data_IF_152459621832
#
_entry.id   IF_152459621832
#
_cell.length_a   1.000
_cell.length_b   1.000
_cell.length_c   1.000
_cell.angle_alpha   90.00
_cell.angle_beta   90.00
_cell.angle_gamma   90.00
#
_symmetry.space_group_name_H-M   'P 1'
#
loop_
_entity.id
_entity.type
_entity.pdbx_description
1 polymer ?
#
# COMPACT_ATOMS: atom_id res chain seq x y z
N UNK A 1 -18.37 -19.52 3.11
CA UNK A 1 -17.58 -19.26 1.54
C UNK A 1 -16.31 -18.81 2.07
N UNK A 2 -15.80 -20.06 0.95
CA UNK A 2 -14.01 -19.48 1.20
C UNK A 2 -13.33 -18.57 0.71
N UNK A 3 -13.09 -17.96 1.15
CA UNK A 3 -12.95 -16.53 0.52
C UNK A 3 -11.57 -16.61 -0.16
N UNK A 4 -11.48 -15.52 -1.43
CA UNK A 4 -10.76 -15.72 -2.76
C UNK A 4 -10.54 -14.19 -2.97
N UNK A 5 -9.41 -14.60 -3.56
CA UNK A 5 -8.20 -13.27 -4.31
C UNK A 5 -9.46 -12.18 -5.13
N UNK A 6 -9.18 -13.71 -6.49
CA UNK A 6 -10.40 -12.63 -7.64
C UNK A 6 -11.36 -14.10 -8.27
N UNK A 7 -12.32 -14.03 -8.51
CA UNK A 7 -13.38 -14.54 -9.48
C UNK A 7 -12.65 -14.99 -10.91
N UNK A 8 -12.63 -15.92 -11.92
CA UNK A 8 -12.52 -15.86 -13.01
C UNK A 8 -13.30 -14.93 -14.16
N UNK A 9 -12.68 -13.55 -14.45
CA UNK A 9 -13.34 -13.46 -15.51
C UNK A 9 -14.04 -13.94 -16.67
N UNK A 10 -13.70 -15.35 -16.86
CA UNK A 10 -14.05 -15.99 -17.89
C UNK A 10 -16.23 -16.08 -17.99
N UNK A 11 -16.57 -15.84 -18.53
CA UNK A 11 -18.27 -16.03 -18.72
C UNK A 11 -18.94 -16.89 -18.04
N UNK A 12 -19.84 -17.05 -16.63
CA UNK A 12 -20.22 -18.49 -16.27
C UNK A 12 -19.17 -19.27 -15.56
N UNK A 13 -18.04 -18.89 -15.47
CA UNK A 13 -16.72 -19.46 -14.91
C UNK A 13 -16.62 -19.57 -13.13
N UNK A 14 -17.32 -20.47 -12.29
CA UNK A 14 -16.92 -20.48 -10.92
C UNK A 14 -15.98 -20.61 -10.38
N UNK A 15 -14.88 -20.74 -10.93
CA UNK A 15 -13.52 -21.40 -10.86
C UNK A 15 -13.18 -19.61 -10.00
N UNK A 16 -12.18 -19.92 -8.64
CA UNK A 16 -11.02 -18.73 -8.15
C UNK A 16 -9.97 -18.29 -9.35
N UNK A 17 -9.39 -17.42 -9.27
CA UNK A 17 -8.46 -17.03 -9.95
C UNK A 17 -7.31 -17.97 -9.61
N UNK A 18 -6.02 -17.87 -10.33
CA UNK A 18 -4.86 -18.67 -10.11
C UNK A 18 -4.47 -17.59 -8.89
N UNK A 19 -3.58 -18.20 -8.26
CA UNK A 19 -2.69 -17.68 -6.76
C UNK A 19 -1.48 -16.75 -6.82
N UNK A 20 -1.13 -17.38 -7.98
CA UNK A 20 0.31 -16.75 -8.49
C UNK A 20 0.45 -15.06 -8.76
N UNK A 21 1.68 -14.80 -8.56
CA UNK A 21 1.94 -13.65 -9.33
C UNK A 21 1.76 -14.03 -10.94
N UNK A 22 0.84 -13.08 -11.55
CA UNK A 22 0.18 -14.02 -12.56
C UNK A 22 -0.64 -14.44 -13.27
N UNK A 23 -1.83 -14.38 -12.20
CA UNK A 23 -3.05 -14.75 -12.02
C UNK A 23 -4.09 -13.99 -13.11
N UNK A 24 -3.96 -13.11 -13.14
CA UNK A 24 -4.36 -12.13 -14.01
C UNK A 24 -3.20 -11.74 -15.30
N UNK A 25 -3.56 -10.76 -16.01
CA UNK A 25 -2.99 -10.55 -17.42
C UNK A 25 -3.01 -9.42 -17.22
N UNK A 26 -1.51 -8.47 -17.32
CA UNK A 26 -1.50 -6.93 -17.48
C UNK A 26 -2.00 -6.46 -18.34
N UNK A 27 -2.10 -7.09 -19.53
CA UNK A 27 -2.90 -6.46 -20.78
C UNK A 27 -4.18 -5.85 -20.73
N UNK A 28 -5.03 -6.86 -20.13
CA UNK A 28 -6.55 -6.59 -19.92
C UNK A 28 -7.02 -6.90 -19.08
N UNK A 29 -6.18 -6.35 -17.87
CA UNK A 29 -6.59 -6.16 -16.22
C UNK A 29 -7.66 -6.93 -15.61
N UNK A 30 -8.07 -8.06 -16.06
CA UNK A 30 -8.39 -9.19 -16.10
C UNK A 30 -7.98 -10.23 -14.90
N UNK A 31 -8.93 -11.40 -14.10
CA UNK A 31 -8.10 -12.31 -13.49
C UNK A 31 -8.77 -13.40 -14.24
N UNK A 32 -8.09 -14.87 -14.51
CA UNK A 32 -8.24 -16.08 -14.63
C UNK A 32 -8.03 -16.95 -13.96
N UNK A 33 -8.45 -18.31 -14.09
CA UNK A 33 -7.97 -19.16 -13.27
C UNK A 33 -7.23 -20.06 -14.19
N UNK A 34 -6.70 -20.89 -13.56
CA UNK A 34 -5.31 -21.67 -14.38
C UNK A 34 -5.69 -22.18 -15.99
N UNK A 35 -7.14 -22.45 -16.12
CA UNK A 35 -7.44 -22.81 -17.57
C UNK A 35 -7.88 -22.30 -18.55
N UNK A 36 -8.44 -20.68 -17.74
CA UNK A 36 -8.86 -19.70 -18.38
C UNK A 36 -7.61 -18.46 -18.78
N UNK A 37 -6.65 -19.13 -18.28
CA UNK A 37 -5.15 -18.33 -18.26
C UNK A 37 -4.41 -19.25 -19.42
N UNK A 38 -4.78 -20.32 -19.54
CA UNK A 38 -3.62 -20.55 -20.94
C UNK A 38 -4.10 -20.31 -22.41
N UNK A 39 -2.97 -20.36 -23.15
CA UNK A 39 -3.46 -19.97 -24.49
C UNK A 39 -4.30 -20.06 -25.24
N UNK A 40 -4.76 -21.52 -24.93
CA UNK A 40 -6.41 -21.47 -25.54
C UNK A 40 -7.28 -21.21 -25.44
N UNK A 41 -7.43 -20.24 -24.38
CA UNK A 41 -8.37 -19.20 -23.91
C UNK A 41 -8.06 -18.16 -23.56
N UNK A 42 -6.99 -17.62 -23.45
CA UNK A 42 -6.14 -16.10 -23.30
C UNK A 42 -5.25 -15.98 -24.11
N UNK A 43 -5.45 -14.49 -25.11
CA UNK A 43 -4.89 -14.30 -25.94
C UNK A 43 -4.17 -13.54 -25.81
N UNK A 44 -3.85 -13.10 -24.88
CA UNK A 44 -3.03 -11.64 -24.68
C UNK A 44 -1.45 -12.02 -24.33
N UNK A 45 -0.49 -11.28 -25.15
CA UNK A 45 0.51 -11.97 -24.88
C UNK A 45 1.29 -11.09 -24.25
N UNK A 46 1.53 -11.84 -22.95
CA UNK A 46 2.00 -11.69 -21.81
C UNK A 46 3.40 -11.65 -21.85
N UNK A 47 3.71 -12.79 -22.40
CA UNK A 47 4.95 -13.81 -22.40
C UNK A 47 6.16 -12.82 -23.56
N UNK A 48 5.81 -11.81 -24.18
CA UNK A 48 6.53 -10.84 -25.28
C UNK A 48 6.47 -9.64 -24.59
N UNK A 49 6.01 -9.25 -23.54
CA UNK A 49 6.36 -7.45 -23.14
C UNK A 49 8.06 -7.33 -22.97
N UNK A 50 8.57 -6.38 -23.91
CA UNK A 50 9.54 -5.78 -23.22
C UNK A 50 9.86 -4.69 -22.42
N UNK A 51 11.17 -3.98 -22.37
CA UNK A 51 10.91 -2.98 -21.24
C UNK A 51 9.91 -1.59 -21.87
N UNK A 52 9.53 -1.29 -23.44
CA UNK A 52 8.87 -0.22 -24.00
C UNK A 52 7.40 -0.66 -23.67
N UNK A 53 7.15 -1.64 -23.51
CA UNK A 53 5.68 -2.02 -23.42
C UNK A 53 5.11 -2.25 -21.79
N UNK A 54 6.24 -2.63 -21.03
CA UNK A 54 6.14 -2.56 -19.41
C UNK A 54 6.31 -1.09 -19.09
N UNK A 55 6.69 -0.50 -19.48
CA UNK A 55 6.60 0.78 -19.12
C UNK A 55 5.26 1.76 -19.90
N UNK A 56 5.29 1.54 -21.05
CA UNK A 56 3.24 1.71 -21.21
C UNK A 56 2.19 1.46 -20.38
N UNK A 57 2.62 0.20 -20.10
CA UNK A 57 1.28 -0.49 -19.05
C UNK A 57 1.47 0.36 -17.67
N UNK A 58 2.53 0.37 -17.04
CA UNK A 58 2.52 1.08 -15.56
C UNK A 58 2.14 2.54 -16.29
N UNK A 59 2.71 3.16 -17.38
CA UNK A 59 2.09 4.86 -17.84
C UNK A 59 0.51 4.74 -17.73
N UNK A 60 0.09 3.40 -18.29
CA UNK A 60 -1.61 3.14 -18.78
C UNK A 60 -2.07 3.00 -17.04
N UNK A 61 -1.40 2.58 -16.51
CA UNK A 61 -2.11 2.17 -15.11
C UNK A 61 -1.91 3.44 -14.20
N UNK A 62 -1.05 4.52 -14.29
CA UNK A 62 -0.85 5.36 -13.30
C UNK A 62 -2.08 6.18 -13.77
N UNK A 63 -1.83 6.61 -15.28
CA UNK A 63 -2.82 8.11 -16.06
C UNK A 63 -4.03 7.73 -15.30
N UNK A 64 -4.39 6.19 -15.43
CA UNK A 64 -5.87 6.16 -15.04
C UNK A 64 -6.16 6.62 -13.35
N UNK A 65 -4.89 5.85 -13.19
CA UNK A 65 -5.26 6.31 -11.30
C UNK A 65 -5.26 7.92 -11.46
N UNK A 66 -4.53 8.60 -11.62
CA UNK A 66 -4.14 10.06 -11.58
C UNK A 66 -5.78 10.80 -12.21
N UNK A 67 -6.00 10.27 -12.75
CA UNK A 67 -7.36 10.27 -13.83
C UNK A 67 -8.18 10.18 -12.77
N UNK A 68 -8.66 9.40 -11.82
CA UNK A 68 -9.94 9.18 -10.56
C UNK A 68 -9.63 10.09 -9.14
N UNK A 69 -7.96 10.45 -8.92
CA UNK A 69 -7.83 11.85 -8.05
C UNK A 69 -8.39 13.13 -8.18
N UNK A 70 -9.45 13.29 -7.00
CA UNK A 70 -9.70 14.49 -7.36
C UNK A 70 -9.25 15.66 -6.92
N UNK A 71 -8.30 16.10 -7.17
CA UNK A 71 -6.97 17.13 -6.93
C UNK A 71 -7.68 18.38 -6.31
N UNK A 72 -8.68 18.69 -6.19
CA UNK A 72 -9.19 20.30 -5.93
C UNK A 72 -9.72 19.52 -4.11
N UNK A 73 -10.53 18.31 -4.21
CA UNK A 73 -10.83 17.58 -3.03
C UNK A 73 -9.40 17.33 -1.69
N UNK A 74 -8.65 16.89 -2.98
CA UNK A 74 -7.25 16.55 -1.81
C UNK A 74 -6.84 17.89 -1.03
N UNK A 75 -6.51 19.01 -2.24
CA UNK A 75 -6.38 20.48 -1.34
C UNK A 75 -6.98 21.02 -0.42
N UNK A 76 -8.25 20.54 -0.88
CA UNK A 76 -9.54 21.39 0.39
C UNK A 76 -9.16 20.48 1.88
N UNK A 77 -8.82 18.93 1.58
CA UNK A 77 -8.26 18.40 3.02
C UNK A 77 -7.32 18.46 3.59
N UNK A 78 -6.15 18.93 2.49
CA UNK A 78 -5.14 18.70 3.07
C UNK A 78 -4.42 20.61 3.97
N UNK A 79 -5.51 21.38 3.25
CA UNK A 79 -5.51 22.84 3.34
C UNK A 79 -6.15 23.11 4.94
N UNK A 80 -7.00 22.00 5.00
CA UNK A 80 -8.31 22.02 6.69
C UNK A 80 -6.80 21.50 7.42
N UNK A 81 -6.17 20.68 7.50
CA UNK A 81 -5.46 19.98 7.56
C UNK A 81 -4.02 20.79 8.30
N UNK A 82 -3.77 21.40 7.54
CA UNK A 82 -2.30 22.66 7.72
C UNK A 82 -2.90 24.10 7.81
N UNK A 83 -3.97 24.22 9.04
CA UNK A 83 -4.27 25.76 9.66
C UNK A 83 -4.91 26.63 7.98
N UNK A 84 -5.40 26.31 7.21
CA UNK A 84 -5.92 26.83 5.90
C UNK A 84 -4.61 27.22 5.17
N UNK A 85 -3.59 26.77 4.67
CA UNK A 85 -2.55 27.24 3.81
C UNK A 85 -3.44 26.54 2.72
N UNK A 86 -3.16 27.19 1.33
CA UNK A 86 -3.20 26.87 0.20
C UNK A 86 -2.29 26.26 -0.40
N UNK A 87 -2.58 25.22 -1.14
CA UNK A 87 -1.55 24.05 -2.07
C UNK A 87 -2.33 23.53 -3.32
N UNK A 88 -1.07 23.03 -3.75
CA UNK A 88 -1.09 22.43 -5.20
C UNK A 88 -0.97 20.47 -4.99
N UNK A 89 -1.33 20.05 -6.00
CA UNK A 89 -1.07 18.61 -6.06
C UNK A 89 0.24 18.97 -7.45
N UNK A 90 1.24 18.20 -7.04
CA UNK A 90 1.90 18.19 -7.96
C UNK A 90 2.36 16.61 -8.73
N UNK A 91 2.07 15.86 -9.77
CA UNK A 91 2.23 14.44 -10.30
C UNK A 91 3.44 14.32 -10.74
N UNK A 92 4.35 13.11 -10.48
CA UNK A 92 5.41 13.08 -10.81
C UNK A 92 5.22 12.90 -12.50
N UNK A 93 6.86 13.89 -12.93
CA UNK A 93 6.46 13.90 -14.61
C UNK A 93 6.93 12.49 -14.87
N UNK A 94 7.68 11.45 -14.03
CA UNK A 94 7.90 10.05 -14.96
C UNK A 94 7.16 9.46 -14.08
N UNK A 95 6.15 8.12 -14.86
CA UNK A 95 5.68 7.02 -14.50
C UNK A 95 6.41 5.92 -13.88
N UNK A 96 7.76 5.43 -14.60
CA UNK A 96 8.75 4.58 -14.37
C UNK A 96 10.33 4.90 -13.92
N UNK A 97 10.79 4.43 -12.75
CA UNK A 97 12.13 4.87 -12.47
C UNK A 97 12.32 5.75 -11.67
N UNK A 98 13.52 6.55 -12.12
CA UNK A 98 14.15 7.67 -10.73
C UNK A 98 12.75 9.23 -11.27
N UNK A 99 12.58 9.15 -10.04
CA UNK A 99 11.65 10.14 -9.82
C UNK A 99 10.14 10.04 -9.88
N UNK A 100 9.70 8.61 -10.57
CA UNK A 100 8.60 8.51 -10.42
C UNK A 100 7.18 8.47 -9.58
N UNK A 101 8.06 8.37 -8.23
CA UNK A 101 7.24 8.47 -6.83
C UNK A 101 6.47 7.20 -6.82
N UNK A 102 6.35 6.08 -7.93
CA UNK A 102 5.73 4.85 -7.97
C UNK A 102 6.45 4.04 -7.32
N UNK A 103 6.32 3.13 -6.16
CA UNK A 103 6.73 2.20 -5.93
C UNK A 103 5.75 0.61 -6.45
N UNK A 104 6.03 -0.13 -5.70
CA UNK A 104 5.86 -1.90 -6.46
C UNK A 104 4.02 -1.45 -5.89
N UNK A 105 3.80 -1.13 -4.90
CA UNK A 105 2.19 -1.61 -4.59
C UNK A 105 1.23 0.02 -4.62
N UNK A 106 2.22 1.21 -4.66
CA UNK A 106 1.61 2.11 -4.29
C UNK A 106 2.25 3.63 -5.02
N UNK A 107 1.31 4.36 -5.69
CA UNK A 107 1.59 5.53 -6.46
C UNK A 107 1.22 6.98 -5.30
N UNK A 108 2.65 7.26 -5.36
CA UNK A 108 2.28 8.81 -4.75
C UNK A 108 2.42 10.49 -5.50
N UNK A 109 1.64 11.27 -4.88
CA UNK A 109 1.52 12.25 -5.55
C UNK A 109 1.55 13.35 -4.39
N UNK A 110 2.66 14.52 -4.69
CA UNK A 110 2.78 16.19 -3.73
C UNK A 110 1.93 16.46 -2.93
N UNK A 111 2.02 17.08 -2.00
CA UNK A 111 0.59 18.08 -2.14
C UNK A 111 2.07 19.10 -1.57
N UNK A 112 1.99 20.34 -2.50
CA UNK A 112 3.03 21.55 -2.26
C UNK A 112 2.05 22.74 -1.94
N UNK A 113 2.53 23.11 -0.65
CA UNK A 113 2.34 24.63 -0.10
C UNK A 113 2.70 25.75 -0.50
N UNK A 114 1.92 26.65 -0.44
CA UNK A 114 2.08 27.83 -1.15
C UNK A 114 3.20 28.45 -0.39
N UNK A 115 3.05 28.58 0.84
CA UNK A 115 3.74 29.18 1.51
C UNK A 115 5.45 28.49 1.96
N UNK A 116 6.18 27.56 1.19
CA UNK A 116 7.55 27.11 1.27
C UNK A 116 7.31 25.72 2.29
N UNK A 117 6.12 25.54 3.50
CA UNK A 117 6.38 24.42 4.45
C UNK A 117 6.41 23.08 3.57
N UNK A 118 7.17 22.66 4.12
CA UNK A 118 7.18 20.89 3.88
C UNK A 118 6.05 20.24 3.03
N UNK A 119 6.22 19.52 1.88
CA UNK A 119 5.40 18.68 1.07
C UNK A 119 5.34 17.68 2.01
N UNK A 120 3.54 17.43 1.34
CA UNK A 120 3.10 16.14 1.45
C UNK A 120 2.68 15.25 0.71
N UNK A 121 2.78 13.89 1.02
CA UNK A 121 2.46 12.59 0.28
C UNK A 121 1.01 12.34 0.15
N UNK A 122 0.61 12.40 -0.72
CA UNK A 122 -0.88 11.43 -1.06
C UNK A 122 -0.42 10.44 -1.56
N UNK A 123 -0.29 9.18 -0.67
CA UNK A 123 0.12 7.48 -1.23
C UNK A 123 -1.17 7.43 -1.24
N UNK A 124 -1.41 6.60 -2.34
CA UNK A 124 -2.68 6.24 -3.44
C UNK A 124 -2.18 4.38 -4.02
N UNK A 125 -2.63 3.40 -3.32
CA UNK A 125 -2.48 2.28 -3.41
C UNK A 125 -3.28 1.53 -5.03
N UNK A 126 -2.10 0.82 -5.56
CA UNK A 126 -2.39 0.24 -6.75
C UNK A 126 -3.16 -0.83 -7.25
N UNK A 127 -4.57 -0.38 -6.88
CA UNK A 127 -5.28 -1.78 -6.78
C UNK A 127 -5.56 -1.93 -8.26
N UNK A 128 -5.54 -1.63 -9.21
CA UNK A 128 -5.57 -1.80 -10.42
C UNK A 128 -4.99 -2.61 -10.80
N UNK A 129 -3.75 -2.46 -11.08
CA UNK A 129 -2.70 -3.13 -11.63
C UNK A 129 -2.63 -4.57 -10.82
N UNK A 130 -2.53 -5.04 -11.94
CA UNK A 130 -2.59 -6.61 -11.77
C UNK A 130 -1.01 -7.32 -11.42
N UNK A 131 -0.01 -6.79 -11.56
CA UNK A 131 1.27 -7.27 -10.72
C UNK A 131 1.72 -6.65 -9.91
N UNK A 132 0.17 -6.39 -8.84
CA UNK A 132 -0.18 -6.10 -7.01
C UNK A 132 -1.70 -6.02 -7.05
N UNK A 133 -2.04 -6.73 -7.40
CA UNK A 133 -3.75 -6.52 -7.31
C UNK A 133 -4.12 -7.21 -6.26
N UNK A 134 -4.79 -6.23 -5.29
CA UNK A 134 -5.33 -7.00 -4.10
C UNK A 134 -7.06 -6.75 -4.04
N UNK A 135 -7.73 -7.40 -3.33
CA UNK A 135 -8.96 -7.01 -3.07
C UNK A 135 -8.96 -5.87 -2.57
N UNK A 136 -9.94 -4.95 -2.74
CA UNK A 136 -10.37 -3.95 -2.29
C UNK A 136 -10.49 -3.55 -0.62
N UNK A 137 -11.01 -4.92 -0.03
CA UNK A 137 -11.61 -4.93 1.38
C UNK A 137 -9.67 -4.78 1.99
N UNK A 138 -8.81 -6.02 1.53
CA UNK A 138 -7.51 -5.99 1.97
C UNK A 138 -6.97 -4.32 1.39
N UNK A 139 -6.84 -3.42 0.66
CA UNK A 139 -6.34 -2.88 0.14
C UNK A 139 -6.50 -1.98 1.44
N UNK A 140 -7.97 -1.59 1.44
CA UNK A 140 -8.72 -0.60 2.22
C UNK A 140 -8.10 -0.99 4.20
N UNK A 141 -7.78 -1.96 4.63
CA UNK A 141 -7.51 -2.71 5.79
C UNK A 141 -5.88 -2.29 5.78
N UNK A 142 -5.12 -2.71 4.51
CA UNK A 142 -3.52 -1.84 4.92
C UNK A 142 -3.45 -0.41 5.07
N UNK A 143 -4.11 0.59 4.52
CA UNK A 143 -4.07 1.38 4.70
C UNK A 143 -4.45 2.01 5.68
N UNK A 144 -5.54 1.32 6.55
CA UNK A 144 -5.76 2.14 8.00
C UNK A 144 -4.69 1.38 9.00
N UNK A 145 -4.25 0.32 8.68
CA UNK A 145 -2.99 -0.31 9.28
C UNK A 145 -1.51 0.25 9.19
N UNK A 146 -1.38 1.09 8.03
CA UNK A 146 -0.32 1.77 7.66
C UNK A 146 -0.48 2.98 8.25
N UNK A 147 -1.84 4.21 8.50
CA UNK A 147 -2.05 4.91 9.23
C UNK A 147 -1.68 4.83 10.79
N UNK A 148 -2.79 3.81 11.23
CA UNK A 148 -1.99 3.37 12.56
C UNK A 148 -0.68 3.06 13.26
N UNK A 149 -0.30 2.33 12.44
CA UNK A 149 1.07 2.67 12.57
C UNK A 149 1.94 3.52 12.59
N UNK A 150 2.03 4.21 11.48
CA UNK A 150 2.74 5.76 11.80
C UNK A 150 2.08 6.87 12.89
N UNK A 151 0.95 6.49 13.12
CA UNK A 151 0.11 7.41 14.10
C UNK A 151 1.19 6.99 15.55
N UNK A 152 1.25 5.72 15.72
CA UNK A 152 2.01 4.83 16.94
C UNK A 152 3.10 5.74 16.89
N UNK A 153 3.92 5.06 15.81
CA UNK A 153 5.46 5.72 15.35
C UNK A 153 5.78 7.26 15.48
N UNK A 154 4.83 8.46 15.46
CA UNK A 154 4.80 9.46 15.93
C UNK A 154 4.89 9.76 17.44
N UNK A 155 4.61 8.54 18.32
CA UNK A 155 4.59 8.63 19.92
C UNK A 155 6.16 7.86 20.00
N UNK A 156 6.52 7.26 19.37
CA UNK A 156 8.46 6.81 20.12
C UNK A 156 9.48 8.54 19.46
N UNK A 157 10.85 7.81 19.01
CA UNK A 157 11.56 8.47 18.78
C UNK A 157 12.12 7.69 16.93
N UNK A 158 11.79 6.75 16.73
CA UNK A 158 11.68 6.40 15.28
C UNK A 158 11.87 7.60 14.50
N UNK A 159 12.33 8.20 13.44
CA UNK A 159 12.51 8.61 12.39
C UNK A 159 11.07 8.17 11.60
N UNK A 160 10.48 8.56 11.39
CA UNK A 160 8.93 7.88 10.71
C UNK A 160 7.49 9.18 10.15
N UNK A 161 7.59 9.50 9.16
CA UNK A 161 6.60 10.74 8.63
C UNK A 161 5.50 10.77 9.58
N UNK A 162 5.04 11.65 9.68
CA UNK A 162 3.88 11.93 10.36
C UNK A 162 2.70 11.35 9.35
N UNK A 163 1.68 11.17 9.48
CA UNK A 163 0.49 10.83 9.08
C UNK A 163 -0.93 11.50 9.32
N UNK A 164 -1.32 12.62 8.44
CA UNK A 164 -2.27 13.50 8.68
C UNK A 164 -3.74 12.67 8.48
N UNK A 165 -4.27 12.19 7.63
CA UNK A 165 -5.40 11.35 7.33
C UNK A 165 -5.07 10.35 6.44
N UNK A 166 -6.37 9.54 6.40
CA UNK A 166 -6.88 8.52 5.19
C UNK A 166 -8.10 8.60 4.63
N UNK A 167 -8.42 8.25 3.42
CA UNK A 167 -9.54 8.09 3.36
C UNK A 167 -9.89 6.68 1.95
N UNK A 168 -11.53 6.13 2.55
CA UNK A 168 -11.97 4.86 2.02
C UNK A 168 -13.30 5.05 1.32
N UNK A 169 -13.24 5.11 -0.46
CA UNK A 169 -14.28 5.31 -0.71
C UNK A 169 -15.49 4.40 -0.52
N UNK A 170 -14.87 3.38 -0.19
CA UNK A 170 -16.43 2.21 0.20
C UNK A 170 -17.07 2.89 1.23
N UNK A 171 -16.64 3.56 2.32
CA UNK A 171 -16.98 3.76 3.11
C UNK A 171 -17.63 5.32 3.58
N UNK A 172 -17.23 6.10 2.24
CA UNK A 172 -17.62 7.50 2.03
C UNK A 172 -16.43 8.21 2.90
N UNK A 173 -15.74 7.94 3.47
CA UNK A 173 -14.19 8.54 4.40
C UNK A 173 -13.56 9.32 3.09
N UNK A 174 -13.67 9.07 2.22
CA UNK A 174 -12.82 9.74 1.37
C UNK A 174 -12.61 11.08 1.16
N UNK A 175 -13.34 11.88 1.68
CA UNK A 175 -13.65 13.51 1.71
C UNK A 175 -14.07 13.85 0.01
N UNK A 176 -14.82 12.94 -0.83
CA UNK A 176 -14.76 13.11 -2.48
C UNK A 176 -13.40 13.47 -3.17
N UNK A 177 -12.26 12.40 -2.64
CA UNK A 177 -11.21 12.33 -3.20
C UNK A 177 -11.13 11.09 -4.23
N UNK A 178 -11.82 10.42 -4.07
CA UNK A 178 -11.85 9.41 -5.20
C UNK A 178 -11.69 8.19 -5.04
N UNK A 179 -10.61 8.26 -4.65
CA UNK A 179 -9.96 6.94 -4.58
C UNK A 179 -9.66 6.44 -2.83
N UNK A 180 -8.86 5.01 -2.36
CA UNK A 180 -8.58 5.25 -1.30
C UNK A 180 -7.01 5.86 -1.40
N UNK A 181 -6.48 6.48 -0.09
CA UNK A 181 -5.72 7.13 0.09
C UNK A 181 -4.91 7.26 1.58
N UNK A 182 -3.73 7.70 1.82
CA UNK A 182 -3.10 8.15 2.92
C UNK A 182 -2.44 9.41 2.91
N UNK A 183 -2.56 10.39 3.44
CA UNK A 183 -2.42 11.59 3.23
C UNK A 183 -1.35 11.85 4.76
N UNK A 184 -0.01 11.68 3.88
CA UNK A 184 1.51 11.44 5.04
C UNK A 184 2.30 12.96 4.99
N UNK A 185 3.26 12.87 5.69
CA UNK A 185 4.55 13.74 5.64
C UNK A 185 5.71 12.66 4.36
N UNK A 186 6.24 13.98 3.39
CA UNK A 186 7.31 14.20 2.50
C UNK A 186 8.73 13.95 3.43
N UNK A 187 9.38 12.79 4.24
CA UNK A 187 10.52 12.70 4.50
C UNK A 187 11.57 13.66 3.77
N UNK A 188 12.40 14.11 4.44
CA UNK A 188 13.49 15.27 3.26
C UNK A 188 14.85 13.65 3.49
N UNK A 189 15.38 13.44 2.29
CA UNK A 189 16.47 12.30 2.33
C UNK A 189 17.16 11.72 1.20
N UNK A 190 17.41 11.10 1.31
CA UNK A 190 18.03 10.22 0.04
C UNK A 190 18.65 8.60 0.21
N UNK A 191 17.61 7.59 -0.26
CA UNK A 191 17.92 6.33 0.09
C UNK A 191 19.43 6.08 -0.01
N UNK A 192 19.91 5.34 0.63
CA UNK A 192 20.92 4.83 0.80
C UNK A 192 21.27 3.38 -0.23
N UNK A 193 22.35 3.69 -1.12
CA UNK A 193 22.59 3.01 -2.21
C UNK A 193 23.77 2.02 -1.81
N UNK A 194 24.30 1.78 -0.51
CA UNK A 194 25.04 0.76 0.22
C UNK A 194 26.20 1.10 -0.09
N UNK A 195 26.29 2.73 -0.91
CA UNK A 195 28.04 3.79 -0.50
C UNK A 195 28.18 4.23 0.92
N UNK A 196 29.16 4.68 0.88
CA UNK A 196 29.49 6.10 1.76
C UNK A 196 30.06 5.11 2.98
N UNK A 197 29.10 6.07 4.46
CA UNK A 197 29.53 5.48 5.60
C UNK A 197 28.62 4.50 6.15
N UNK A 198 29.24 2.81 5.74
CA UNK A 198 28.13 2.00 6.20
C UNK A 198 27.92 1.54 7.86
N UNK A 199 28.74 2.21 8.68
CA UNK A 199 29.11 2.24 9.89
C UNK A 199 27.81 3.13 10.45
N UNK A 200 27.66 4.51 10.33
CA UNK A 200 26.78 5.31 10.65
C UNK A 200 25.32 4.80 10.32
N UNK A 201 25.16 4.15 9.35
CA UNK A 201 23.72 3.96 8.71
C UNK A 201 23.23 2.33 9.84
N UNK A 202 24.07 1.57 9.70
CA UNK A 202 23.92 0.25 10.76
C UNK A 202 23.83 0.27 12.32
N UNK A 203 24.50 1.84 12.88
CA UNK A 203 24.02 2.11 14.03
C UNK A 203 22.92 3.49 14.46
N UNK A 204 22.28 3.67 13.14
CA UNK A 204 20.87 4.61 13.10
C UNK A 204 19.57 3.20 13.28
N UNK A 205 20.13 1.99 12.30
CA UNK A 205 19.35 1.53 12.38
C UNK A 205 19.18 0.47 13.38
N UNK A 206 20.46 0.22 14.31
CA UNK A 206 20.26 -0.32 15.52
C UNK A 206 19.77 0.29 16.87
N UNK A 207 19.82 2.12 16.39
CA UNK A 207 18.95 2.68 17.46
C UNK A 207 17.74 2.70 17.39
N UNK A 208 17.27 2.36 16.18
CA UNK A 208 15.99 2.24 15.65
C UNK A 208 14.94 0.86 16.26
N UNK A 209 16.04 -0.23 15.88
CA UNK A 209 15.63 -1.42 16.60
C UNK A 209 15.35 -1.49 17.86
N UNK A 210 16.26 -1.02 18.48
CA UNK A 210 16.58 -1.19 19.99
C UNK A 210 15.37 0.13 21.11
N UNK A 211 14.87 1.52 19.73
CA UNK A 211 13.44 2.01 20.14
C UNK A 211 12.44 1.02 20.60
N UNK A 212 12.26 0.80 18.84
CA UNK A 212 11.18 -0.65 19.03
C UNK A 212 10.49 -1.42 20.05
N UNK A 213 12.08 -1.94 20.12
CA UNK A 213 11.70 -2.97 21.37
C UNK A 213 11.45 -2.64 22.76
N UNK A 214 11.33 -1.34 23.29
CA UNK A 214 10.78 -0.48 24.01
C UNK A 214 9.37 -0.43 24.00
N UNK A 215 8.87 -0.70 22.77
CA UNK A 215 7.19 -0.16 22.72
C UNK A 215 6.59 -2.04 22.50
N UNK A 216 6.62 -2.75 23.38
CA UNK A 216 5.97 -4.57 23.00
C UNK A 216 4.24 -4.05 23.43
N UNK A 217 4.05 -5.11 22.25
CA UNK A 217 2.37 -5.32 22.16
C UNK A 217 1.91 -6.76 23.17
N UNK A 218 1.03 -6.80 24.01
CA UNK A 218 0.55 -7.80 24.33
C UNK A 218 0.03 -8.62 23.54
N UNK A 219 -0.02 -8.57 22.17
CA UNK A 219 -0.43 -9.59 20.88
C UNK A 219 0.30 -9.16 19.87
N UNK A 220 0.67 -10.41 19.07
CA UNK A 220 0.86 -10.48 18.05
C UNK A 220 0.05 -10.04 16.86
N UNK A 221 0.18 -9.15 16.02
CA UNK A 221 -0.72 -8.15 15.17
C UNK A 221 -0.68 -7.40 13.83
N UNK A 222 -1.16 -6.23 13.40
CA UNK A 222 -1.20 -5.50 12.80
C UNK A 222 -1.84 -4.00 13.97
N UNK A 223 -1.39 -2.80 13.88
CA UNK A 223 -2.34 -1.77 14.27
C UNK A 223 -3.16 -1.15 13.49
N UNK A 224 -4.22 -1.16 13.54
CA UNK A 224 -5.74 -0.68 12.77
C UNK A 224 -6.56 0.50 13.60
N UNK A 225 -7.26 1.63 12.71
CA UNK A 225 -8.13 2.37 13.11
C UNK A 225 -9.41 2.10 12.61
N UNK A 226 -10.01 2.73 12.94
CA UNK A 226 -12.10 3.05 12.33
C UNK A 226 -11.94 4.11 11.25
N UNK A 227 -11.25 5.05 12.42
CA UNK A 227 -11.34 6.69 11.40
C UNK A 227 -9.40 7.42 12.41
N UNK A 228 -9.82 8.71 11.45
CA UNK A 228 -8.58 8.98 11.67
C UNK A 228 -8.32 9.78 13.12
N UNK A 229 -9.26 9.57 13.88
CA UNK A 229 -9.37 10.26 15.04
C UNK A 229 -9.08 8.93 16.59
N UNK A 230 -9.25 8.02 16.30
CA UNK A 230 -9.24 6.71 16.82
C UNK A 230 -7.33 6.67 17.37
N UNK A 231 -7.38 6.15 18.51
CA UNK A 231 -6.55 5.64 19.14
C UNK A 231 -5.88 4.18 18.17
N UNK A 232 -5.00 3.61 17.78
CA UNK A 232 -4.24 2.67 16.99
C UNK A 232 -5.12 1.57 18.34
N UNK A 233 -4.60 0.40 17.92
CA UNK A 233 -5.13 -0.55 18.51
C UNK A 233 -4.34 -1.43 17.72
N UNK A 234 -4.01 -3.08 18.52
CA UNK A 234 -3.92 -4.27 18.05
C UNK A 234 -4.75 -4.57 17.54
N UNK A 235 -5.11 -5.12 15.90
CA UNK A 235 -5.92 -5.87 15.00
C UNK A 235 -5.02 -6.96 14.85
N UNK A 236 -5.89 -7.86 13.57
CA UNK A 236 -5.39 -8.71 12.72
C UNK A 236 -4.10 -8.38 12.20
N UNK A 237 -3.66 -9.31 11.82
CA UNK A 237 -2.10 -8.99 11.02
C UNK A 237 -2.31 -8.97 9.54
N UNK A 238 -2.15 -8.35 8.95
CA UNK A 238 -2.62 -8.19 7.18
C UNK A 238 -1.27 -8.14 6.88
N UNK A 239 -0.92 -8.65 5.57
CA UNK A 239 0.35 -8.83 4.95
C UNK A 239 -0.29 -8.55 3.36
N UNK A 240 0.89 -7.68 2.44
CA UNK A 240 0.67 -7.80 1.41
C UNK A 240 1.75 -9.07 0.39
N UNK A 241 2.35 -9.25 1.76
CA UNK A 241 2.92 -10.58 0.40
C UNK A 241 1.93 -11.68 0.32
N UNK A 242 1.80 -11.51 -1.13
CA UNK A 242 1.13 -12.39 -1.88
C UNK A 242 0.26 -13.56 -1.74
N UNK A 243 -0.05 -14.26 -0.33
CA UNK A 243 -1.08 -14.95 -0.36
C UNK A 243 -1.85 -15.06 0.83
N UNK A 244 -1.99 -14.10 1.24
CA UNK A 244 -2.91 -13.54 2.59
C UNK A 244 -4.03 -12.91 2.22
N UNK A 245 -5.48 -13.53 1.99
CA UNK A 245 -6.34 -13.07 1.87
C UNK A 245 -6.81 -12.12 2.77
N UNK A 246 -6.68 -12.42 3.85
CA UNK A 246 -7.94 -11.90 5.23
C UNK A 246 -6.46 -11.16 6.32
N UNK A 247 -7.00 -10.22 7.43
CA UNK A 247 -6.39 -10.23 8.40
C UNK A 247 -6.55 -11.49 9.27
N UNK A 248 -5.17 -11.76 10.15
CA UNK A 248 -5.47 -12.96 11.23
C UNK A 248 -5.16 -12.59 12.46
N UNK A 249 -5.86 -13.29 13.36
CA UNK A 249 -5.57 -12.74 15.09
C UNK A 249 -6.10 -11.59 15.19
N UNK A 250 -6.37 -10.53 16.19
CA UNK A 250 -4.65 -10.81 16.64
C UNK A 250 -4.39 -12.43 17.35
N UNK A 251 -3.05 -12.51 17.41
CA UNK A 251 -2.60 -13.38 18.27
C UNK A 251 -1.80 -13.42 19.61
N UNK A 252 -2.36 -14.30 20.75
CA UNK A 252 -2.29 -13.84 21.83
C UNK A 252 -0.37 -14.53 22.36
N UNK A 253 -0.05 -15.51 21.68
CA UNK A 253 1.23 -16.00 21.73
C UNK A 253 1.97 -15.73 20.11
N UNK A 254 3.02 -15.71 19.94
CA UNK A 254 4.08 -16.14 19.07
C UNK A 254 3.64 -17.50 18.41
N UNK A 255 3.70 -18.34 19.31
CA UNK A 255 3.62 -19.86 19.36
C UNK A 255 2.16 -20.02 18.35
N UNK A 256 0.89 -19.14 18.87
CA UNK A 256 -0.49 -19.06 18.05
C UNK A 256 -0.04 -18.72 16.30
N UNK A 257 0.69 -17.40 16.13
CA UNK A 257 1.26 -16.64 15.11
C UNK A 257 2.15 -17.90 14.56
N UNK A 258 2.48 -18.28 14.57
CA UNK A 258 3.90 -19.39 14.22
C UNK A 258 3.39 -20.42 13.61
N UNK A 259 1.81 -21.23 14.66
CA UNK A 259 1.06 -22.36 13.92
C UNK A 259 0.47 -22.01 13.16
N UNK A 260 0.04 -21.01 12.72
CA UNK A 260 -1.24 -19.94 11.89
C UNK A 260 -0.13 -20.02 10.50
N UNK A 261 0.77 -19.70 10.68
CA UNK A 261 1.61 -19.14 9.56
C UNK A 261 2.39 -20.49 8.55
N UNK A 262 2.69 -22.11 9.88
CA UNK A 262 3.00 -23.03 9.54
C UNK A 262 2.67 -23.73 8.71
N UNK A 263 1.27 -24.02 8.40
CA UNK A 263 0.26 -23.85 7.80
C UNK A 263 -0.24 -23.33 6.74
N UNK A 264 0.40 -22.06 6.23
CA UNK A 264 0.19 -21.06 5.45
C UNK A 264 1.89 -20.26 5.02
N UNK A 265 2.19 -19.37 4.35
CA UNK A 265 3.47 -18.34 3.98
C UNK A 265 3.01 -17.76 5.06
N UNK A 266 3.53 -17.08 5.66
CA UNK A 266 3.63 -15.95 6.41
C UNK A 266 4.54 -15.88 7.53
N UNK A 267 5.40 -14.37 7.55
CA UNK A 267 6.35 -14.12 8.56
C UNK A 267 6.28 -14.02 9.60
N UNK A 268 5.80 -14.38 10.89
CA UNK A 268 5.76 -13.74 11.87
C UNK A 268 7.09 -13.59 12.72
N UNK A 269 7.14 -12.16 13.46
CA UNK A 269 8.51 -11.91 14.11
C UNK A 269 8.56 -12.48 15.24
N UNK A 270 9.50 -12.95 15.52
CA UNK A 270 10.01 -13.86 17.26
C UNK A 270 9.99 -12.61 17.76
N UNK A 271 9.37 -12.37 19.27
CA UNK A 271 9.86 -11.44 20.18
C UNK A 271 10.90 -12.42 21.32
#
# INVERSE_FOLDING_TARGET
MVQRFFDCSAPKCPRPSARSVGAGCDMCSRHFCGLHLSQDFHHCDATSLDDAGYRALVAAEINHLRARINGPAVCKLASSLNAGKACVLEHPSNVVGLDSLTGCANYHVRVRFEDGSPSWLLRVPRVTGFAVGLPSSLAEYLIRSEYATLKFLETTRVPAPRAFSFGIPSRGTDCGVGVCFLLMEELPGRPWDGRGDTSKVWQRLAEILAELEQHRFPQAGSLCVESPRDQPLVSAAASDRFVCLDPWGPFKTASDCTHSSRSRPTWCIDS
#
